data_IF_513830688446
#
_entry.id   IF_513830688446
#
_cell.length_a   1.000
_cell.length_b   1.000
_cell.length_c   1.000
_cell.angle_alpha   90.00
_cell.angle_beta   90.00
_cell.angle_gamma   90.00
#
_symmetry.space_group_name_H-M   'P 1'
#
loop_
_entity.id
_entity.type
_entity.pdbx_description
1 polymer ?
#
# COMPACT_ATOMS: atom_id res chain seq x y z
N UNK A 1 -5.81 17.27 -40.22
CA UNK A 1 -5.35 18.05 -39.36
C UNK A 1 -6.01 17.50 -38.17
N UNK A 2 -4.99 16.58 -37.46
CA UNK A 2 -4.59 15.43 -36.16
C UNK A 2 -4.10 16.70 -35.25
N UNK A 3 -5.16 17.22 -34.55
CA UNK A 3 -4.45 16.92 -33.05
C UNK A 3 -4.44 16.62 -32.12
N UNK A 4 -3.47 15.14 -32.50
CA UNK A 4 -3.98 14.19 -31.62
C UNK A 4 -3.84 14.24 -29.99
N UNK A 5 -4.77 14.01 -29.10
CA UNK A 5 -4.62 14.00 -27.62
C UNK A 5 -3.88 14.16 -27.28
N UNK A 6 -3.17 14.83 -26.87
CA UNK A 6 -1.98 15.17 -26.09
C UNK A 6 -2.70 15.40 -24.54
N UNK A 7 -2.65 13.89 -24.04
CA UNK A 7 -2.58 13.74 -22.97
C UNK A 7 -2.03 14.74 -22.08
N UNK A 8 -2.20 15.25 -20.65
CA UNK A 8 -2.11 16.30 -20.17
C UNK A 8 -0.53 15.65 -19.42
N UNK A 9 0.37 15.93 -19.66
CA UNK A 9 1.73 14.96 -18.65
C UNK A 9 1.26 15.36 -16.80
N UNK A 10 1.01 13.95 -16.45
CA UNK A 10 0.68 14.05 -14.53
C UNK A 10 1.96 15.10 -14.27
N UNK A 11 1.79 15.49 -12.88
CA UNK A 11 2.07 16.54 -12.43
C UNK A 11 3.38 16.65 -11.77
N UNK A 12 4.41 15.28 -11.17
CA UNK A 12 5.36 14.77 -10.90
C UNK A 12 6.42 15.19 -12.07
N UNK A 13 6.02 15.51 -13.30
CA UNK A 13 6.93 15.73 -14.55
C UNK A 13 7.11 17.18 -14.56
N UNK A 14 6.33 18.19 -14.44
CA UNK A 14 6.01 19.24 -14.26
C UNK A 14 6.76 19.99 -13.35
N UNK A 15 6.70 19.72 -12.01
CA UNK A 15 6.86 20.66 -10.44
C UNK A 15 8.17 19.89 -10.02
N UNK A 16 8.88 20.99 -9.60
CA UNK A 16 10.03 20.51 -8.59
C UNK A 16 9.45 19.70 -7.03
N UNK A 17 9.81 18.76 -7.29
CA UNK A 17 10.16 18.02 -5.58
C UNK A 17 9.18 19.01 -4.47
N UNK A 18 10.12 19.72 -3.95
CA UNK A 18 10.01 21.20 -2.80
C UNK A 18 8.26 21.22 -2.82
N UNK A 19 8.14 21.98 -4.40
CA UNK A 19 6.24 22.27 -4.67
C UNK A 19 5.40 20.91 -3.94
N UNK A 20 6.26 19.62 -4.79
CA UNK A 20 5.09 18.85 -4.76
C UNK A 20 5.16 18.17 -2.73
N UNK A 21 5.64 18.65 -2.36
CA UNK A 21 5.98 18.01 -1.02
C UNK A 21 5.39 19.19 0.09
N UNK A 22 4.46 20.28 -0.37
CA UNK A 22 4.05 21.15 0.17
C UNK A 22 2.61 20.91 0.49
N UNK A 23 1.70 20.00 -0.40
CA UNK A 23 0.85 19.39 0.17
C UNK A 23 0.85 18.45 1.55
N UNK A 24 1.72 17.51 1.23
CA UNK A 24 1.43 16.61 2.32
C UNK A 24 2.08 17.69 3.90
N UNK A 25 2.90 18.35 3.58
CA UNK A 25 3.51 18.86 5.33
C UNK A 25 2.45 19.55 5.37
N UNK A 26 1.50 20.36 4.40
CA UNK A 26 -0.18 21.42 5.17
C UNK A 26 -1.04 20.28 5.41
N UNK A 27 -0.89 19.14 4.99
CA UNK A 27 -2.19 17.78 5.61
C UNK A 27 -1.21 17.06 6.81
N UNK A 28 -0.18 17.39 6.80
CA UNK A 28 0.57 16.73 8.29
C UNK A 28 0.26 17.70 9.44
N UNK A 29 0.01 19.17 9.55
CA UNK A 29 0.14 20.41 10.29
C UNK A 29 -1.28 20.41 10.43
N UNK A 30 -2.20 20.37 9.31
CA UNK A 30 -3.67 19.48 9.74
C UNK A 30 -4.43 18.68 10.19
N UNK A 31 -3.84 17.79 10.15
CA UNK A 31 -3.58 16.37 10.95
C UNK A 31 -3.66 16.78 12.27
N UNK A 32 -2.44 17.02 12.58
CA UNK A 32 -2.02 17.49 14.23
C UNK A 32 -3.03 18.43 14.75
N UNK A 33 -3.24 19.69 14.28
CA UNK A 33 -4.14 20.69 14.69
C UNK A 33 -5.69 19.92 14.99
N UNK A 34 -6.11 18.93 13.60
CA UNK A 34 -7.65 18.76 13.84
C UNK A 34 -7.70 17.78 15.09
N UNK A 35 -6.41 16.97 15.10
CA UNK A 35 -6.77 15.44 16.49
C UNK A 35 -6.48 16.33 17.56
N UNK A 36 -5.64 17.56 17.87
CA UNK A 36 -5.66 18.34 18.85
C UNK A 36 -7.21 19.00 19.13
N UNK A 37 -7.83 19.35 18.19
CA UNK A 37 -9.19 20.22 18.61
C UNK A 37 -10.49 19.22 18.66
N UNK A 38 -10.34 18.18 18.16
CA UNK A 38 -10.66 17.13 18.47
C UNK A 38 -10.54 15.99 19.35
N UNK A 39 -9.64 16.60 20.32
CA UNK A 39 -9.20 15.35 21.51
C UNK A 39 -9.73 15.53 22.43
N UNK A 40 -10.70 14.31 23.25
CA UNK A 40 -11.60 14.20 24.32
C UNK A 40 -10.96 14.28 25.22
N UNK A 41 -11.44 14.57 26.48
CA UNK A 41 -10.88 13.94 28.05
C UNK A 41 -10.98 12.65 28.22
N UNK A 42 -11.77 12.10 27.50
CA UNK A 42 -11.94 10.42 27.40
C UNK A 42 -10.59 9.75 27.03
N UNK A 43 -10.27 10.33 26.30
CA UNK A 43 -8.88 9.43 25.52
C UNK A 43 -7.52 9.55 26.62
N UNK A 44 -7.32 11.13 26.97
CA UNK A 44 -6.60 11.48 28.34
C UNK A 44 -6.87 10.51 29.70
N UNK A 45 -8.04 10.30 29.93
CA UNK A 45 -8.87 9.11 31.56
C UNK A 45 -8.02 7.92 30.93
N UNK A 46 -8.50 7.37 29.82
CA UNK A 46 -7.92 6.40 29.45
C UNK A 46 -5.96 6.18 29.53
N UNK A 47 -5.63 7.05 29.01
CA UNK A 47 -3.92 6.84 29.35
C UNK A 47 -3.68 6.96 30.99
N UNK A 48 -4.38 7.88 31.56
CA UNK A 48 -4.05 8.36 33.15
C UNK A 48 -4.72 7.22 34.06
N UNK A 49 -5.65 6.11 33.52
CA UNK A 49 -5.90 4.84 34.27
C UNK A 49 -5.10 4.01 34.06
N UNK A 50 -4.46 3.52 32.72
CA UNK A 50 -3.32 2.61 32.62
C UNK A 50 -1.93 3.43 33.19
N UNK A 51 -1.68 4.56 33.12
CA UNK A 51 -0.29 5.23 33.79
C UNK A 51 -0.55 5.24 35.27
N UNK A 52 -1.74 4.87 36.16
CA UNK A 52 -2.06 4.44 37.21
C UNK A 52 -2.31 3.24 37.59
N UNK A 53 -1.79 2.20 36.69
CA UNK A 53 -2.30 0.50 36.30
C UNK A 53 -3.16 0.54 36.90
N UNK A 54 -4.18 0.66 36.93
CA UNK A 54 -5.86 0.53 37.03
C UNK A 54 -6.56 -0.71 36.11
N UNK A 55 -5.54 -0.25 35.08
CA UNK A 55 -5.99 -1.29 33.46
C UNK A 55 -5.04 -1.66 33.26
N UNK A 56 -5.34 -3.22 32.56
CA UNK A 56 -4.53 -4.43 32.09
C UNK A 56 -3.47 -4.52 33.14
N UNK A 57 -3.24 -5.21 34.55
CA UNK A 57 -2.05 -5.17 35.29
C UNK A 57 -0.72 -5.92 34.68
N UNK A 58 -1.14 -7.11 33.87
CA UNK A 58 -0.08 -7.42 33.32
C UNK A 58 1.31 -6.76 31.89
N UNK A 59 0.40 -5.71 31.79
CA UNK A 59 1.03 -4.93 30.29
C UNK A 59 1.42 -3.60 30.93
N UNK A 60 0.09 -3.38 32.19
CA UNK A 60 0.69 -1.44 32.60
C UNK A 60 1.74 -1.49 33.59
N UNK A 61 2.51 -2.85 34.27
CA UNK A 61 3.51 -2.83 35.33
C UNK A 61 4.69 -2.67 34.41
N UNK A 62 4.75 -3.13 33.14
CA UNK A 62 6.30 -3.28 32.27
C UNK A 62 7.13 -1.88 32.57
N UNK A 63 8.19 -2.01 33.19
CA UNK A 63 8.50 -0.38 33.01
C UNK A 63 8.96 0.24 31.65
N UNK A 64 8.48 1.42 31.89
CA UNK A 64 8.85 2.61 30.68
C UNK A 64 7.63 2.16 29.41
N UNK A 65 7.62 0.97 28.90
CA UNK A 65 6.59 0.93 27.94
C UNK A 65 5.12 0.26 28.54
N UNK A 66 4.73 0.00 29.62
CA UNK A 66 3.86 -0.64 30.43
C UNK A 66 2.96 0.38 30.07
N UNK A 67 2.94 1.55 30.31
CA UNK A 67 1.59 2.70 30.15
C UNK A 67 1.12 3.19 28.64
N UNK A 68 2.30 3.70 27.99
CA UNK A 68 1.69 3.70 26.87
C UNK A 68 1.00 2.08 26.05
N UNK A 69 2.29 1.17 25.99
CA UNK A 69 1.20 -0.17 25.70
C UNK A 69 -0.24 -0.64 25.97
N UNK A 70 -0.22 -0.37 27.35
CA UNK A 70 -1.79 -0.60 28.26
C UNK A 70 -2.34 0.19 27.42
N UNK A 71 -2.18 1.43 26.83
CA UNK A 71 -2.91 2.99 26.44
C UNK A 71 -3.42 2.34 24.86
N UNK A 72 -2.46 1.72 24.07
CA UNK A 72 -2.48 1.87 22.67
C UNK A 72 -3.64 0.22 22.69
N UNK A 73 -3.66 -0.42 23.43
CA UNK A 73 -4.22 -1.96 23.25
C UNK A 73 -5.82 -1.31 24.15
N UNK A 74 -5.56 -0.55 24.88
CA UNK A 74 -7.46 -0.16 25.66
C UNK A 74 -7.95 0.45 24.43
N UNK A 75 -7.06 1.56 23.83
CA UNK A 75 -7.47 2.31 22.51
C UNK A 75 -8.43 1.43 21.52
N UNK A 76 -7.80 0.47 21.15
CA UNK A 76 -7.82 -0.16 20.01
C UNK A 76 -8.84 -1.07 20.55
N UNK A 77 -9.01 -1.28 21.81
CA UNK A 77 -10.25 -2.75 22.66
C UNK A 77 -11.15 -1.76 22.47
N UNK A 78 -11.70 -0.55 22.93
CA UNK A 78 -12.63 0.66 23.02
C UNK A 78 -13.22 0.95 21.74
N UNK A 79 -12.08 0.67 20.87
CA UNK A 79 -12.66 1.07 19.27
C UNK A 79 -13.49 0.36 18.59
N UNK A 80 -13.71 -1.30 19.35
CA UNK A 80 -14.71 -2.37 18.45
C UNK A 80 -15.54 -2.77 19.85
N UNK A 81 -15.63 -2.13 21.09
CA UNK A 81 -16.64 -2.76 21.79
C UNK A 81 -18.45 -2.47 21.50
N UNK A 82 -18.03 -2.51 20.07
CA UNK A 82 -19.96 -1.73 19.72
C UNK A 82 -20.33 -2.53 18.44
N UNK A 83 -21.72 -2.93 18.15
CA UNK A 83 -21.77 -3.43 17.04
C UNK A 83 -21.54 -2.24 15.51
N UNK A 84 -21.84 -1.10 16.13
CA UNK A 84 -21.51 0.36 15.01
C UNK A 84 -20.67 0.32 15.18
N UNK A 85 -19.40 0.22 16.20
CA UNK A 85 -18.10 0.21 15.79
C UNK A 85 -17.45 -1.06 15.21
N UNK A 86 -17.88 -2.06 14.92
CA UNK A 86 -17.26 -3.15 14.87
C UNK A 86 -17.41 -2.75 12.57
N UNK A 87 -18.77 -2.05 12.37
CA UNK A 87 -18.88 -1.53 10.91
C UNK A 87 -17.65 -0.57 10.45
N UNK A 88 -17.44 0.72 11.25
CA UNK A 88 -16.45 1.27 10.89
C UNK A 88 -15.26 1.01 11.36
N UNK A 89 -14.74 0.36 12.17
CA UNK A 89 -13.62 -0.10 12.38
C UNK A 89 -12.99 -1.49 11.23
N UNK A 90 -14.09 -1.87 10.88
CA UNK A 90 -14.22 -2.73 9.45
C UNK A 90 -13.80 -2.18 8.26
N UNK A 91 -14.50 -1.00 8.15
CA UNK A 91 -14.41 -0.32 6.84
C UNK A 91 -12.67 0.47 6.89
N UNK A 92 -11.95 1.02 8.29
CA UNK A 92 -11.14 1.81 8.19
C UNK A 92 -10.48 0.19 7.76
N UNK A 93 -10.40 -0.93 8.64
CA UNK A 93 -9.20 -2.10 8.35
C UNK A 93 -9.61 -2.32 7.19
N UNK A 94 -10.03 -2.31 5.90
CA UNK A 94 -10.57 -2.78 5.17
C UNK A 94 -9.58 -2.07 3.76
N UNK A 95 -10.02 -0.42 4.30
CA UNK A 95 -8.80 0.61 3.65
C UNK A 95 -7.47 0.65 4.15
N UNK A 96 -7.29 0.21 4.95
CA UNK A 96 -5.88 -0.02 4.89
C UNK A 96 -5.07 -1.43 4.77
N UNK A 97 -6.13 -2.62 4.55
CA UNK A 97 -5.68 -3.83 3.90
C UNK A 97 -5.88 -3.39 1.73
N UNK A 98 -6.54 -2.77 1.68
CA UNK A 98 -5.71 -1.99 0.32
C UNK A 98 -4.34 -1.26 0.40
N UNK A 99 -4.43 -0.50 1.16
CA UNK A 99 -2.93 0.03 1.41
C UNK A 99 -2.13 -0.76 1.49
N UNK A 100 -2.27 -1.64 2.04
CA UNK A 100 -1.08 -2.87 2.81
C UNK A 100 -0.73 -3.83 1.05
N UNK A 101 -1.99 -3.92 0.32
CA UNK A 101 -1.79 -4.76 -0.91
C UNK A 101 -1.03 -3.41 -1.69
N UNK A 102 -1.33 -2.83 -1.44
CA UNK A 102 -0.61 -1.98 -2.77
C UNK A 102 0.49 -1.72 -2.20
N UNK A 103 1.08 -1.60 -1.36
CA UNK A 103 2.23 -0.66 -0.54
C UNK A 103 3.39 -1.98 -1.03
N UNK A 104 2.68 -3.57 -0.67
CA UNK A 104 3.77 -4.34 -0.91
C UNK A 104 3.78 -5.02 -2.27
N UNK A 105 2.78 -4.57 -3.33
CA UNK A 105 2.77 -4.69 -5.11
C UNK A 105 4.10 -3.69 -5.03
N UNK A 106 3.81 -2.61 -4.64
CA UNK A 106 4.94 -1.38 -5.22
C UNK A 106 6.39 -1.67 -4.35
N UNK A 107 6.45 -2.27 -3.23
CA UNK A 107 7.59 -2.95 -2.61
C UNK A 107 8.42 -4.24 -3.16
N UNK A 108 7.25 -5.21 -3.90
CA UNK A 108 8.00 -6.12 -5.16
C UNK A 108 8.01 -5.63 -6.22
N UNK A 109 7.96 -4.53 -6.66
CA UNK A 109 8.77 -4.35 -8.38
C UNK A 109 10.14 -3.49 -8.03
N UNK A 110 10.94 -3.76 -9.10
CA UNK A 110 11.91 -4.11 -9.46
C UNK A 110 12.57 -2.53 -9.24
N UNK A 111 11.70 -1.63 -9.97
CA UNK A 111 11.82 -0.16 -9.87
C UNK A 111 11.97 0.49 -8.17
N UNK A 112 11.94 0.03 -7.37
CA UNK A 112 11.10 0.35 -6.03
C UNK A 112 12.35 -0.31 -4.95
N UNK A 113 13.29 -1.31 -5.65
CA UNK A 113 14.64 -1.82 -4.96
C UNK A 113 15.56 -1.38 -4.11
N UNK A 114 15.80 0.61 -5.16
CA UNK A 114 16.77 1.48 -4.45
C UNK A 114 16.38 1.60 -3.09
N UNK A 115 15.07 1.94 -2.96
CA UNK A 115 14.21 2.83 -2.28
C UNK A 115 14.17 2.11 -0.80
N UNK A 116 14.82 1.94 0.38
CA UNK A 116 14.63 1.11 1.28
C UNK A 116 13.58 1.23 2.03
N UNK A 117 12.95 2.44 2.07
CA UNK A 117 11.52 2.89 2.67
C UNK A 117 10.49 2.64 1.85
N UNK A 118 10.53 2.09 0.56
CA UNK A 118 9.59 1.42 -0.29
C UNK A 118 9.45 -0.31 -0.05
N UNK A 119 10.69 -0.51 -0.39
CA UNK A 119 10.91 -2.26 -0.70
C UNK A 119 11.12 -2.70 0.62
N UNK A 120 11.27 -2.09 1.66
CA UNK A 120 11.14 -2.56 3.03
C UNK A 120 10.37 -1.93 4.14
N UNK A 121 8.44 -1.94 3.63
CA UNK A 121 7.65 -1.45 4.23
C UNK A 121 7.18 -1.71 5.83
N UNK A 122 8.04 -2.58 6.32
CA UNK A 122 7.80 -3.18 7.69
C UNK A 122 7.75 -2.12 9.01
N UNK A 123 8.92 -1.36 8.46
CA UNK A 123 9.56 -0.28 9.48
C UNK A 123 8.25 0.63 9.45
N UNK A 124 7.97 1.35 8.42
CA UNK A 124 6.95 2.65 8.20
C UNK A 124 5.39 2.21 8.89
N UNK A 125 5.26 0.88 8.58
CA UNK A 125 4.03 0.54 9.24
C UNK A 125 3.63 0.18 10.22
N UNK A 126 5.10 -0.39 11.15
CA UNK A 126 5.45 -0.37 12.64
C UNK A 126 4.83 0.64 12.75
N UNK A 127 5.89 1.93 13.04
CA UNK A 127 5.23 3.43 13.13
C UNK A 127 3.93 4.08 12.98
N UNK A 128 3.53 3.56 11.28
CA UNK A 128 1.89 4.15 11.84
C UNK A 128 1.26 3.11 12.53
N UNK A 129 1.22 2.01 13.29
CA UNK A 129 0.48 1.84 14.50
C UNK A 129 0.70 2.25 15.62
N UNK A 130 1.92 3.08 16.10
CA UNK A 130 2.31 3.46 17.31
C UNK A 130 2.20 4.77 17.30
N UNK A 131 2.14 5.68 16.60
CA UNK A 131 2.34 7.07 16.71
C UNK A 131 1.02 7.52 16.01
N UNK A 132 0.18 6.59 14.70
CA UNK A 132 -1.00 7.34 14.11
C UNK A 132 -0.27 7.58 12.83
N UNK A 133 -1.45 6.81 11.84
CA UNK A 133 -1.29 6.46 10.70
C UNK A 133 -0.84 7.83 9.47
N UNK A 134 -1.50 8.74 9.96
CA UNK A 134 -1.40 9.96 8.62
C UNK A 134 0.15 10.71 8.40
N UNK A 135 0.62 11.16 9.59
CA UNK A 135 2.03 11.68 9.71
C UNK A 135 2.87 10.70 9.11
N UNK A 136 2.77 9.34 9.11
CA UNK A 136 3.70 8.46 8.43
C UNK A 136 3.33 8.54 7.05
N UNK A 137 2.00 8.54 6.77
CA UNK A 137 1.70 8.65 5.28
C UNK A 137 2.45 9.83 4.45
N UNK A 138 2.16 11.21 5.06
CA UNK A 138 1.84 12.15 4.41
C UNK A 138 3.63 13.28 4.75
N UNK A 139 4.64 12.45 5.64
CA UNK A 139 5.84 13.12 6.04
C UNK A 139 6.67 11.89 5.40
N UNK A 140 6.89 10.68 5.16
CA UNK A 140 7.60 9.25 5.58
C UNK A 140 6.88 8.82 3.39
N UNK A 141 6.07 8.07 3.90
CA UNK A 141 5.66 7.30 2.41
C UNK A 141 5.53 7.82 1.19
N UNK A 142 4.77 8.56 0.99
CA UNK A 142 4.63 9.80 -0.16
C UNK A 142 5.41 10.40 -0.56
N UNK A 143 6.46 10.85 0.42
CA UNK A 143 7.74 11.80 -0.08
C UNK A 143 8.80 10.64 -0.79
N UNK A 144 8.69 9.91 0.07
CA UNK A 144 9.63 8.90 -0.77
C UNK A 144 9.09 8.06 -2.01
N UNK A 145 7.93 8.11 -2.11
CA UNK A 145 7.70 7.64 -3.86
C UNK A 145 7.72 8.63 -4.67
N UNK A 146 7.52 10.08 -4.12
CA UNK A 146 8.06 11.54 -5.33
C UNK A 146 9.04 11.40 -5.38
N UNK A 147 10.30 10.90 -4.54
CA UNK A 147 11.80 11.18 -4.50
C UNK A 147 12.22 9.97 -5.57
N UNK A 148 11.29 8.79 -5.47
CA UNK A 148 11.63 7.86 -6.51
C UNK A 148 10.97 8.08 -7.85
N UNK A 149 9.50 8.28 -7.65
CA UNK A 149 9.19 8.51 -9.08
C UNK A 149 10.15 10.28 -9.83
N UNK A 150 10.78 10.75 -8.88
CA UNK A 150 11.54 11.50 -9.87
C UNK A 150 12.68 11.69 -10.11
N UNK A 151 13.41 10.40 -9.74
CA UNK A 151 14.98 10.14 -10.00
C UNK A 151 14.96 8.91 -10.72
N UNK A 152 13.71 8.64 -10.98
CA UNK A 152 13.32 8.02 -12.17
C UNK A 152 13.07 8.47 -13.25
N UNK A 153 12.32 9.81 -13.77
CA UNK A 153 12.18 10.24 -14.87
C UNK A 153 13.68 11.30 -14.88
N UNK A 154 13.93 11.24 -13.60
CA UNK A 154 15.28 12.15 -14.08
C UNK A 154 16.59 11.05 -14.89
N UNK A 155 16.69 9.53 -14.27
CA UNK A 155 17.37 9.27 -15.18
C UNK A 155 17.39 8.63 -16.42
N UNK A 156 15.89 8.84 -16.83
CA UNK A 156 15.12 8.42 -18.39
C UNK A 156 15.78 10.22 -18.98
N UNK A 157 15.54 11.13 -18.32
CA UNK A 157 15.89 12.11 -19.24
C UNK A 157 17.56 12.40 -19.35
N UNK A 158 18.21 12.15 -18.55
CA UNK A 158 19.80 11.76 -18.99
C UNK A 158 20.17 10.96 -19.82
N UNK A 159 19.71 10.12 -19.79
CA UNK A 159 19.71 8.34 -20.99
C UNK A 159 19.68 8.27 -22.08
N UNK A 160 19.28 9.15 -23.01
CA UNK A 160 18.38 9.16 -24.01
C UNK A 160 18.00 7.79 -24.94
N UNK A 161 17.45 7.58 -25.85
CA UNK A 161 17.27 6.78 -26.41
C UNK A 161 17.75 5.23 -26.72
N UNK A 162 19.07 5.83 -27.09
CA UNK A 162 20.12 4.95 -26.99
C UNK A 162 21.30 4.90 -25.88
N UNK A 163 21.26 5.48 -24.75
CA UNK A 163 22.17 4.57 -23.63
C UNK A 163 21.07 4.04 -22.78
N UNK A 164 19.81 3.74 -23.14
CA UNK A 164 18.74 2.79 -22.35
C UNK A 164 18.99 1.68 -22.73
N UNK A 165 20.00 1.47 -24.21
CA UNK A 165 20.22 -0.45 -24.60
C UNK A 165 20.83 -0.53 -24.28
N UNK A 166 21.49 -0.71 -23.47
CA UNK A 166 23.08 -1.59 -22.09
C UNK A 166 21.67 -2.14 -21.29
N UNK A 167 22.14 -3.71 -21.27
CA UNK A 167 21.31 -4.26 -20.33
C UNK A 167 21.29 -4.55 -19.35
N UNK A 168 21.99 -2.83 -18.61
CA UNK A 168 22.78 -3.42 -17.31
C UNK A 168 22.43 -2.79 -16.41
N UNK A 169 20.45 -2.17 -16.28
CA UNK A 169 19.68 -1.99 -15.10
C UNK A 169 17.98 -2.14 -14.94
N UNK A 170 17.69 -3.00 -14.72
CA UNK A 170 16.40 -3.45 -14.47
C UNK A 170 15.70 -2.50 -14.13
N UNK A 171 16.03 -1.56 -13.05
CA UNK A 171 14.89 -0.46 -12.52
C UNK A 171 14.55 0.66 -13.19
N UNK A 172 15.34 0.47 -14.68
CA UNK A 172 15.07 1.63 -15.35
C UNK A 172 14.32 1.43 -16.71
N UNK A 173 14.63 -0.03 -17.28
CA UNK A 173 14.42 -0.68 -18.43
C UNK A 173 12.74 -0.76 -18.57
N UNK A 174 12.37 -1.88 -19.40
CA UNK A 174 11.05 -2.46 -19.40
C UNK A 174 10.43 -2.73 -18.88
N UNK A 175 11.41 -4.04 -17.84
CA UNK A 175 11.20 -4.63 -16.79
C UNK A 175 11.20 -3.86 -14.86
N UNK A 176 11.46 -2.42 -15.37
CA UNK A 176 11.11 -2.38 -14.39
C UNK A 176 9.54 -1.53 -13.08
N UNK A 177 8.49 -1.90 -13.99
CA UNK A 177 7.66 -2.43 -12.87
C UNK A 177 7.23 -4.09 -12.97
N UNK A 178 8.08 -4.28 -13.39
CA UNK A 178 7.81 -6.38 -13.00
C UNK A 178 7.69 -5.86 -11.28
N UNK A 179 6.96 -7.38 -11.10
CA UNK A 179 7.44 -8.06 -9.97
C UNK A 179 8.85 -8.82 -9.87
N UNK A 180 9.75 -8.72 -8.80
CA UNK A 180 11.41 -9.50 -8.96
C UNK A 180 10.74 -10.73 -9.15
N UNK A 181 9.66 -10.92 -8.95
CA UNK A 181 9.81 -13.03 -8.69
C UNK A 181 8.13 -13.24 -8.75
N UNK A 182 7.58 -13.92 -9.93
CA UNK A 182 6.52 -14.14 -9.85
C UNK A 182 5.51 -14.53 -8.64
N UNK A 183 6.37 -15.29 -7.73
CA UNK A 183 5.74 -15.97 -6.38
C UNK A 183 5.26 -15.31 -6.03
N UNK A 184 5.70 -13.93 -5.83
CA UNK A 184 4.79 -12.95 -5.09
C UNK A 184 3.43 -12.41 -5.29
N UNK A 185 2.95 -12.74 -6.55
CA UNK A 185 1.54 -13.11 -6.66
C UNK A 185 0.63 -14.02 -6.33
N UNK A 186 1.23 -15.09 -5.39
CA UNK A 186 0.82 -15.93 -4.17
C UNK A 186 1.39 -15.35 -2.84
N UNK A 187 2.45 -14.85 -2.59
CA UNK A 187 2.82 -14.55 -1.18
C UNK A 187 2.28 -13.23 -0.73
N UNK A 188 2.24 -12.07 -1.51
CA UNK A 188 0.88 -10.75 -1.26
C UNK A 188 -0.45 -11.08 -1.04
N UNK A 189 -1.26 -11.48 -1.59
CA UNK A 189 -2.42 -11.85 -1.30
C UNK A 189 -2.57 -12.85 -0.28
N UNK A 190 -1.73 -13.99 -0.07
CA UNK A 190 -1.31 -14.90 1.72
C UNK A 190 -0.78 -14.04 2.50
N UNK A 191 0.06 -12.90 2.44
CA UNK A 191 0.34 -12.05 3.23
C UNK A 191 -0.69 -10.73 4.35
N UNK A 192 -1.42 -10.92 2.70
CA UNK A 192 -2.82 -9.55 3.72
C UNK A 192 -3.52 -10.57 4.42
N UNK A 193 -4.37 -11.92 3.53
CA UNK A 193 -5.06 -12.74 4.23
C UNK A 193 -4.51 -13.01 5.63
N UNK A 194 -3.02 -13.74 5.74
CA UNK A 194 -2.94 -14.85 6.78
C UNK A 194 -2.46 -13.69 7.71
N UNK A 195 -1.74 -12.41 7.67
CA UNK A 195 -0.59 -11.43 8.41
C UNK A 195 -1.77 -10.65 8.70
N UNK A 196 -2.54 -10.00 7.79
CA UNK A 196 -3.68 -8.61 8.13
C UNK A 196 -5.06 -9.18 8.67
N UNK A 197 -5.32 -9.96 7.53
CA UNK A 197 -7.11 -9.81 7.78
C UNK A 197 -7.13 -10.95 8.50
N UNK A 198 -6.57 -11.55 8.91
CA UNK A 198 -7.21 -12.53 10.02
C UNK A 198 -7.05 -12.31 11.64
N UNK A 199 -5.58 -11.74 11.77
CA UNK A 199 -5.66 -10.79 12.97
C UNK A 199 -6.40 -9.68 13.33
N UNK A 200 -7.40 -9.06 12.25
CA UNK A 200 -8.18 -7.78 12.28
C UNK A 200 -9.55 -8.62 12.58
N UNK A 201 -9.79 -9.66 12.04
CA UNK A 201 -11.16 -10.73 11.98
C UNK A 201 -11.10 -10.94 13.41
N UNK A 202 -10.08 -11.43 14.36
CA UNK A 202 -9.93 -11.74 15.66
C UNK A 202 -10.03 -10.45 16.58
N UNK A 203 -9.66 -9.53 16.16
CA UNK A 203 -9.84 -8.21 16.90
C UNK A 203 -11.41 -7.40 17.20
N UNK A 204 -11.75 -8.12 16.11
CA UNK A 204 -12.80 -7.14 15.75
C UNK A 204 -13.88 -8.02 16.75
N UNK A 205 -14.08 -9.42 16.54
CA UNK A 205 -14.93 -10.13 16.87
C UNK A 205 -14.59 -11.04 18.26
N UNK A 206 -13.39 -10.78 18.70
CA UNK A 206 -13.33 -11.42 20.03
C UNK A 206 -13.26 -10.54 20.88
N UNK A 207 -12.82 -9.06 20.32
CA UNK A 207 -12.51 -7.84 21.57
C UNK A 207 -11.90 -8.24 22.69
N UNK A 208 -10.29 -9.38 22.99
CA UNK A 208 -9.58 -9.23 23.66
C UNK A 208 -8.39 -8.41 23.51
N UNK A 209 -7.86 -8.11 24.89
CA UNK A 209 -6.47 -7.62 24.91
C UNK A 209 -5.64 -8.29 23.71
N UNK A 210 -5.48 -8.92 23.92
CA UNK A 210 -4.43 -10.29 23.73
C UNK A 210 -5.39 -10.38 21.84
N UNK A 211 -5.98 -10.15 21.32
CA UNK A 211 -6.22 -9.85 20.11
C UNK A 211 -6.08 -8.79 19.08
N UNK A 212 -5.86 -7.69 20.36
CA UNK A 212 -5.67 -6.13 19.74
C UNK A 212 -3.65 -6.39 19.42
N UNK A 213 -3.28 -7.10 20.79
CA UNK A 213 -1.85 -6.64 20.57
C UNK A 213 -1.27 -7.87 19.62
N UNK A 214 -1.98 -8.74 19.24
CA UNK A 214 -1.20 -9.63 18.31
C UNK A 214 -1.65 -8.91 16.81
N UNK A 215 -2.76 -8.01 16.60
CA UNK A 215 -2.82 -7.34 15.27
C UNK A 215 -2.13 -5.97 15.40
N UNK A 216 -1.92 -5.33 16.44
CA UNK A 216 -0.93 -3.98 16.59
C UNK A 216 0.57 -4.71 15.85
N UNK A 217 0.94 -5.96 16.14
CA UNK A 217 2.06 -6.67 15.62
C UNK A 217 1.84 -7.09 14.00
N UNK A 218 0.79 -6.62 13.24
CA UNK A 218 0.46 -7.18 12.38
C UNK A 218 1.72 -6.97 10.73
N UNK A 219 2.30 -5.66 10.89
CA UNK A 219 3.56 -5.18 9.88
C UNK A 219 4.54 -6.71 9.93
N UNK A 220 4.71 -7.18 10.91
CA UNK A 220 5.59 -7.93 11.02
C UNK A 220 5.10 -9.46 10.70
N UNK A 221 3.84 -9.64 11.17
CA UNK A 221 2.83 -11.08 10.27
C UNK A 221 2.84 -11.09 9.13
N UNK A 222 2.51 -9.80 8.20
CA UNK A 222 2.89 -9.54 6.95
C UNK A 222 3.97 -9.99 6.33
N UNK A 223 5.36 -9.55 7.07
CA UNK A 223 6.13 -10.01 6.26
C UNK A 223 6.80 -11.02 6.49
N UNK A 224 6.78 -11.64 7.35
CA UNK A 224 7.01 -13.01 7.55
C UNK A 224 6.13 -14.16 7.02
N UNK A 225 5.06 -13.56 6.67
CA UNK A 225 3.86 -14.41 6.05
C UNK A 225 3.83 -14.52 4.64
N UNK A 226 4.60 -13.15 4.45
CA UNK A 226 5.37 -12.57 2.48
C UNK A 226 6.53 -13.62 1.93
N UNK A 227 7.67 -13.18 3.40
CA UNK A 227 8.77 -14.35 2.92
C UNK A 227 8.88 -15.70 3.07
N UNK A 228 7.96 -16.30 4.16
CA UNK A 228 7.73 -17.77 4.11
C UNK A 228 6.96 -18.58 2.86
N UNK A 229 5.86 -17.78 2.58
CA UNK A 229 4.94 -18.28 1.50
C UNK A 229 5.91 -17.84 0.33
N UNK A 230 6.61 -16.86 -0.16
CA UNK A 230 7.63 -16.63 -1.15
C UNK A 230 9.20 -17.78 -1.03
N UNK A 231 9.23 -18.09 -0.19
CA UNK A 231 10.46 -18.86 0.13
C UNK A 231 9.71 -20.59 -0.26
N UNK A 232 8.84 -20.76 0.29
CA UNK A 232 8.38 -21.94 0.34
C UNK A 232 7.51 -22.24 -1.74
N UNK A 233 7.20 -20.80 -2.22
CA UNK A 233 6.96 -20.68 -3.71
C UNK A 233 7.61 -21.17 -4.70
N UNK A 234 9.12 -20.23 -4.24
CA UNK A 234 10.62 -20.32 -5.20
C UNK A 234 11.14 -21.92 -5.21
N UNK A 235 11.05 -22.75 -3.64
CA UNK A 235 10.93 -24.21 -3.79
C UNK A 235 10.89 -25.29 -4.63
N UNK A 236 8.63 -24.68 -4.28
CA UNK A 236 8.09 -25.85 -5.02
C UNK A 236 8.54 -25.71 -6.66
N UNK A 237 8.88 -24.47 -7.67
CA UNK A 237 8.75 -24.04 -8.68
C UNK A 237 9.82 -23.34 -9.48
N UNK A 238 10.41 -23.87 -9.94
CA UNK A 238 11.47 -22.62 -10.53
C UNK A 238 10.90 -21.62 -11.65
N UNK A 239 9.76 -21.85 -12.36
CA UNK A 239 9.23 -21.03 -13.27
C UNK A 239 8.81 -19.71 -12.35
N UNK A 240 8.58 -19.80 -11.02
CA UNK A 240 7.97 -18.88 -10.13
C UNK A 240 9.32 -17.81 -9.78
N UNK A 241 11.00 -18.37 -9.65
CA UNK A 241 11.96 -17.61 -10.21
C UNK A 241 11.90 -16.18 -10.67
N UNK A 242 11.06 -16.09 -12.08
CA UNK A 242 11.07 -15.19 -13.08
C UNK A 242 10.38 -13.50 -13.02
N UNK A 243 11.05 -12.96 -13.73
CA UNK A 243 10.05 -11.44 -13.41
C UNK A 243 8.69 -11.82 -13.87
N UNK A 244 7.60 -10.76 -13.77
CA UNK A 244 6.57 -11.07 -14.05
C UNK A 244 5.93 -9.54 -13.74
N UNK A 245 4.98 -9.02 -15.14
CA UNK A 245 4.37 -8.11 -15.34
C UNK A 245 3.07 -8.57 -14.77
N UNK A 246 2.54 -7.96 -13.46
CA UNK A 246 1.11 -8.15 -12.65
C UNK A 246 0.23 -8.01 -13.74
N UNK A 247 -0.01 -6.95 -14.50
CA UNK A 247 -0.79 -6.36 -15.09
C UNK A 247 -1.54 -6.93 -16.76
N UNK A 248 -0.32 -7.79 -17.53
CA UNK A 248 -0.47 -8.53 -18.10
C UNK A 248 -1.94 -10.01 -17.97
N UNK A 249 -1.21 -10.24 -16.37
CA UNK A 249 -1.87 -11.60 -16.24
C UNK A 249 -3.26 -11.18 -15.31
N UNK A 250 -4.22 -11.35 -15.92
CA UNK A 250 -5.73 -10.99 -15.57
C UNK A 250 -6.22 -12.14 -13.91
N UNK A 251 -5.27 -13.53 -14.10
CA UNK A 251 -5.72 -14.16 -12.83
C UNK A 251 -4.83 -13.95 -11.66
N UNK A 252 -3.59 -13.33 -11.54
CA UNK A 252 -2.31 -12.84 -10.72
C UNK A 252 -3.38 -11.78 -10.37
N UNK A 253 -3.58 -10.79 -11.67
CA UNK A 253 -3.89 -9.58 -10.98
C UNK A 253 -4.81 -10.15 -9.79
N UNK A 254 -6.28 -10.68 -10.42
CA UNK A 254 -6.99 -10.42 -9.64
C UNK A 254 -7.23 -11.04 -7.90
N UNK A 255 -6.54 -12.30 -8.44
CA UNK A 255 -5.58 -12.96 -7.09
C UNK A 255 -4.78 -11.84 -6.41
N UNK A 256 -4.29 -10.71 -6.49
CA UNK A 256 -3.77 -9.85 -5.50
C UNK A 256 -4.44 -8.80 -5.16
N UNK A 257 -5.53 -8.24 -5.75
CA UNK A 257 -6.27 -7.68 -5.18
C UNK A 257 -7.77 -8.28 -4.82
N UNK A 258 -8.13 -9.43 -4.73
CA UNK A 258 -9.40 -9.88 -4.62
C UNK A 258 -9.62 -9.80 -3.38
N UNK A 259 -8.57 -9.97 -2.51
CA UNK A 259 -8.61 -9.95 -0.58
C UNK A 259 -9.30 -8.99 -0.36
N UNK A 260 -8.94 -7.48 -0.18
CA UNK A 260 -9.03 -6.46 0.08
C UNK A 260 -10.43 -5.75 -0.79
N UNK A 261 -10.68 -6.29 -2.17
CA UNK A 261 -11.78 -5.75 -2.46
C UNK A 261 -12.99 -6.41 -1.72
N UNK A 262 -12.74 -7.63 -1.61
CA UNK A 262 -13.94 -8.31 -1.32
C UNK A 262 -14.61 -7.74 0.22
N UNK A 263 -13.34 -7.72 0.83
CA UNK A 263 -13.56 -7.08 2.57
C UNK A 263 -14.04 -5.62 2.96
N UNK A 264 -13.83 -5.15 1.56
CA UNK A 264 -14.35 -3.16 1.61
C UNK A 264 -15.63 -3.75 1.37
N UNK A 265 -16.35 -4.50 0.10
CA UNK A 265 -17.21 -4.89 0.13
C UNK A 265 -18.45 -4.71 1.11
N UNK A 266 -17.88 -6.23 1.61
CA UNK A 266 -18.77 -6.49 2.96
C UNK A 266 -18.73 -5.43 4.18
N UNK A 267 -17.44 -4.86 4.33
CA UNK A 267 -17.41 -3.91 5.48
C UNK A 267 -18.50 -2.72 5.21
N UNK A 268 -18.46 -2.09 4.03
CA UNK A 268 -19.39 -1.20 3.44
C UNK A 268 -20.55 -1.79 3.55
N UNK A 269 -21.03 -2.74 3.24
CA UNK A 269 -22.23 -3.36 3.43
C UNK A 269 -22.66 -3.38 4.93
N UNK A 270 -21.88 -4.08 5.72
CA UNK A 270 -22.10 -4.02 7.38
C UNK A 270 -22.10 -2.50 7.63
N UNK A 271 -21.34 -1.84 7.20
CA UNK A 271 -21.46 -0.34 8.12
C UNK A 271 -23.00 0.44 7.94
N UNK A 272 -23.20 -0.15 6.16
CA UNK A 272 -24.24 0.45 6.21
C UNK A 272 -25.57 0.19 6.71
N UNK A 273 -25.53 -1.00 7.47
CA UNK A 273 -26.78 -2.44 7.72
C UNK A 273 -26.85 -1.24 9.17
N UNK A 274 -25.68 -1.21 9.76
CA UNK A 274 -25.34 -0.70 11.21
C UNK A 274 -25.64 0.77 11.38
N UNK A 275 -25.46 1.71 10.55
CA UNK A 275 -26.41 2.96 10.18
C UNK A 275 -27.92 2.94 10.70
N UNK A 276 -28.68 1.61 10.27
CA UNK A 276 -30.54 1.63 10.14
C UNK A 276 -30.50 0.71 11.69
N UNK A 277 -29.43 0.26 12.29
CA UNK A 277 -29.34 -0.07 14.22
C UNK A 277 -29.43 0.97 14.56
N UNK A 278 -29.90 1.19 16.30
CA UNK A 278 -29.86 2.10 17.03
C UNK A 278 -28.38 2.44 17.67
N UNK A 279 -27.87 3.46 18.04
CA UNK A 279 -27.04 4.08 18.12
C UNK A 279 -26.19 2.80 19.78
N UNK A 280 -25.09 2.21 19.64
CA UNK A 280 -24.99 1.55 21.04
C UNK A 280 -23.25 1.77 21.63
N UNK A 281 -22.67 2.95 20.46
CA UNK A 281 -21.47 3.29 20.88
C UNK A 281 -21.81 4.84 22.79
N UNK A 282 -20.60 3.66 23.32
CA UNK A 282 -20.61 4.09 25.04
C UNK A 282 -19.20 5.89 24.10
N UNK A 283 -19.40 6.69 25.32
CA UNK A 283 -18.66 7.86 25.03
C UNK A 283 -17.65 7.21 24.82
N UNK A 284 -16.56 6.41 25.36
CA UNK A 284 -15.15 6.00 25.16
C UNK A 284 -15.36 5.67 23.73
N UNK A 285 -15.64 4.88 23.30
CA UNK A 285 -16.00 4.32 21.84
C UNK A 285 -16.31 5.82 20.58
N UNK A 286 -16.89 6.20 21.20
CA UNK A 286 -17.31 7.44 20.23
C UNK A 286 -15.89 7.97 20.18
N UNK A 287 -15.11 8.66 21.01
CA UNK A 287 -13.84 9.14 21.37
C UNK A 287 -13.05 8.84 20.50
N UNK A 288 -12.86 7.59 20.53
CA UNK A 288 -11.73 6.43 19.94
C UNK A 288 -11.62 6.51 18.18
N UNK A 289 -13.07 5.95 18.19
CA UNK A 289 -13.65 5.79 16.96
C UNK A 289 -13.56 7.13 15.98
N UNK A 290 -13.80 8.34 16.97
CA UNK A 290 -13.58 9.88 16.24
C UNK A 290 -12.36 10.06 15.79
N UNK A 291 -11.12 9.51 16.44
CA UNK A 291 -9.74 9.83 16.84
C UNK A 291 -8.96 8.85 15.25
N UNK A 292 -9.57 7.87 14.89
CA UNK A 292 -9.54 6.99 13.88
C UNK A 292 -9.68 7.24 13.01
N UNK A 293 -11.14 8.04 12.72
CA UNK A 293 -11.67 7.97 11.74
C UNK A 293 -11.24 9.40 10.91
N UNK A 294 -10.95 10.45 11.74
CA UNK A 294 -10.07 11.61 11.10
C UNK A 294 -8.35 11.03 10.82
N UNK A 295 -8.13 10.02 11.75
CA UNK A 295 -6.82 9.77 10.67
C UNK A 295 -6.92 9.16 9.60
N UNK A 296 -8.08 8.07 9.15
CA UNK A 296 -8.03 7.41 8.30
C UNK A 296 -8.57 8.26 6.92
N UNK A 297 -9.57 9.29 7.31
CA UNK A 297 -9.53 10.75 5.93
C UNK A 297 -8.49 11.63 5.74
N UNK A 298 -7.66 11.77 6.76
CA UNK A 298 -6.28 12.26 6.26
C UNK A 298 -5.36 11.23 5.52
N UNK A 299 -5.16 10.28 5.83
CA UNK A 299 -4.47 9.13 4.96
C UNK A 299 -4.98 8.86 3.64
N UNK A 300 -6.61 9.07 3.36
CA UNK A 300 -7.11 8.94 2.01
C UNK A 300 -6.63 10.37 1.57
N UNK A 301 -7.11 11.18 1.71
CA UNK A 301 -7.09 12.47 1.34
C UNK A 301 -5.86 12.90 1.00
N UNK A 302 -4.38 12.31 1.63
CA UNK A 302 -2.89 11.94 1.40
C UNK A 302 -2.69 11.48 0.05
N UNK A 303 -3.79 10.04 -0.07
CA UNK A 303 -3.52 8.93 -0.97
C UNK A 303 -4.07 9.43 -2.11
N UNK A 304 -5.31 10.43 -2.13
CA UNK A 304 -5.70 10.58 -3.61
C UNK A 304 -4.53 11.46 -4.34
N UNK A 305 -4.09 12.55 -3.11
CA UNK A 305 -3.36 13.72 -3.64
C UNK A 305 -2.11 12.81 -4.41
N UNK A 306 -1.28 11.83 -3.54
CA UNK A 306 -0.51 10.96 -4.65
C UNK A 306 -1.27 10.91 -5.70
N UNK A 307 -1.98 10.08 -6.24
CA UNK A 307 -2.84 9.63 -7.62
C UNK A 307 -2.73 10.69 -7.98
N UNK A 308 -3.36 11.65 -7.94
CA UNK A 308 -3.43 12.36 -8.49
C UNK A 308 -2.26 13.54 -8.91
N UNK A 309 -1.47 13.49 -8.53
CA UNK A 309 0.06 14.12 -8.36
C UNK A 309 0.90 12.73 -9.98
N UNK A 310 1.21 11.71 -9.44
CA UNK A 310 1.35 10.67 -10.16
C UNK A 310 0.85 10.35 -11.63
N UNK A 311 -0.75 10.08 -11.39
CA UNK A 311 -1.87 9.14 -12.61
C UNK A 311 -2.91 10.32 -13.24
N UNK A 312 -2.60 11.50 -12.46
CA UNK A 312 -3.99 12.54 -13.15
C UNK A 312 -4.92 12.40 -12.01
N UNK A 313 -6.25 13.00 -12.49
CA UNK A 313 -7.33 13.70 -11.88
C UNK A 313 -8.40 12.63 -12.79
N UNK A 314 -8.30 11.87 -13.31
CA UNK A 314 -9.01 10.96 -13.90
C UNK A 314 -9.26 9.48 -12.65
N UNK A 315 -7.83 8.84 -12.71
CA UNK A 315 -7.14 7.86 -11.51
C UNK A 315 -7.90 7.92 -10.52
N UNK A 316 -7.65 9.57 -9.83
CA UNK A 316 -8.23 9.76 -8.45
C UNK A 316 -9.85 10.13 -8.62
N UNK A 317 -10.21 10.15 -9.84
CA UNK A 317 -12.20 9.95 -9.75
C UNK A 317 -12.18 8.76 -9.57
N UNK A 318 -11.75 7.68 -10.47
CA UNK A 318 -12.19 6.21 -10.19
C UNK A 318 -12.27 5.55 -8.96
N UNK A 319 -10.82 6.39 -8.41
CA UNK A 319 -10.63 5.75 -6.70
C UNK A 319 -11.63 6.27 -6.02
N UNK A 320 -11.99 7.32 -5.98
CA UNK A 320 -13.55 8.06 -5.13
C UNK A 320 -14.33 7.64 -5.69
N UNK A 321 -14.87 7.51 -6.98
CA UNK A 321 -16.19 7.08 -6.87
C UNK A 321 -16.23 5.40 -6.27
N UNK A 322 -15.57 4.36 -6.62
CA UNK A 322 -15.34 3.37 -6.31
C UNK A 322 -15.18 3.42 -4.81
N UNK A 323 -14.52 4.00 -4.02
CA UNK A 323 -14.55 4.17 -2.51
C UNK A 323 -15.81 4.67 -2.15
N UNK A 324 -16.66 5.57 -2.86
CA UNK A 324 -17.67 5.66 -2.43
C UNK A 324 -18.76 4.54 -1.70
N UNK A 325 -19.05 3.85 -3.48
CA UNK A 325 -19.66 2.68 -3.93
C UNK A 325 -19.42 1.46 -3.06
N UNK A 326 -17.81 0.98 -3.02
CA UNK A 326 -17.36 -0.56 -2.67
C UNK A 326 -16.69 -0.40 -1.36
N UNK A 327 -16.65 0.62 -0.62
CA UNK A 327 -16.06 1.10 0.22
C UNK A 327 -14.40 1.05 -0.18
N UNK A 328 -13.63 2.01 0.60
CA UNK A 328 -12.68 3.19 0.59
C UNK A 328 -11.16 1.32 0.06
N UNK A 329 -11.26 0.82 0.68
CA UNK A 329 -10.40 -0.16 0.31
C UNK A 329 -10.27 -1.26 -1.10
N UNK A 330 -11.59 -1.08 -2.01
CA UNK A 330 -12.06 -1.49 -3.00
C UNK A 330 -11.51 -0.55 -3.80
N UNK A 331 -11.64 1.06 -3.77
CA UNK A 331 -11.52 2.23 -4.26
C UNK A 331 -10.01 2.01 -4.33
N UNK A 332 -9.14 2.11 -3.58
CA UNK A 332 -7.69 2.10 -3.34
C UNK A 332 -7.21 0.92 -4.57
N UNK A 333 -7.64 -0.07 -4.28
CA UNK A 333 -7.36 -1.21 -5.51
C UNK A 333 -7.66 -1.22 -6.62
N UNK A 334 -8.79 -1.16 -6.87
CA UNK A 334 -9.59 -0.40 -8.19
C UNK A 334 -8.56 0.87 -9.23
N UNK A 335 -8.55 1.97 -8.31
CA UNK A 335 -8.24 3.25 -8.39
C UNK A 335 -6.65 2.72 -9.07
N UNK A 336 -6.18 1.67 -8.34
CA UNK A 336 -4.56 0.97 -8.50
C UNK A 336 -4.42 0.31 -9.37
N UNK A 337 -5.69 -0.50 -10.26
CA UNK A 337 -5.59 -1.55 -11.30
C UNK A 337 -5.40 -0.23 -12.36
N UNK A 338 -6.24 0.53 -12.45
CA UNK A 338 -6.71 1.80 -13.48
C UNK A 338 -5.36 2.84 -13.34
N UNK A 339 -4.73 3.17 -12.61
CA UNK A 339 -3.82 3.69 -12.65
C UNK A 339 -2.77 3.01 -13.18
N UNK A 340 -2.22 1.82 -13.07
CA UNK A 340 -1.43 0.57 -14.31
C UNK A 340 -1.73 0.41 -15.09
N UNK A 341 -3.26 0.91 -15.49
CA UNK A 341 -3.38 0.88 -17.03
C UNK A 341 -3.53 1.96 -17.63
N UNK A 342 -3.25 3.39 -17.02
CA UNK A 342 -3.50 4.60 -17.92
C UNK A 342 -1.95 5.01 -17.66
N UNK A 343 -0.82 4.86 -16.95
CA UNK A 343 0.18 5.34 -17.38
C UNK A 343 0.88 4.70 -18.11
N UNK A 344 0.55 5.01 -19.07
CA UNK A 344 1.42 3.92 -20.45
C UNK A 344 2.68 4.57 -20.50
N UNK A 345 3.69 3.46 -20.27
CA UNK A 345 5.26 4.12 -20.40
C UNK A 345 5.51 4.44 -21.85
N UNK A 346 5.13 5.83 -21.62
CA UNK A 346 6.29 6.43 -23.15
C UNK A 346 6.02 5.78 -24.72
N UNK A 347 4.42 5.55 -24.98
CA UNK A 347 4.87 5.16 -26.51
C UNK A 347 6.16 6.17 -27.42
N UNK A 348 6.24 7.04 -27.12
CA UNK A 348 7.80 7.60 -27.52
C UNK A 348 9.10 7.21 -27.49
N UNK A 349 9.25 6.18 -26.54
CA UNK A 349 10.40 5.16 -26.38
C UNK A 349 10.21 3.62 -26.88
N UNK A 350 9.81 3.80 -28.57
CA UNK A 350 10.08 2.48 -29.32
C UNK A 350 11.61 2.02 -29.32
N UNK A 351 11.74 1.16 -28.16
CA UNK A 351 12.94 0.16 -27.85
C UNK A 351 12.84 -0.27 -29.01
N UNK A 352 14.18 -0.62 -30.32
CA UNK A 352 13.83 -1.09 -31.43
C UNK A 352 14.59 -2.42 -30.88
N UNK A 353 13.67 -3.44 -31.13
CA UNK A 353 14.25 -4.98 -30.29
C UNK A 353 15.57 -5.16 -31.11
N UNK A 354 16.63 -4.72 -31.17
CA UNK A 354 17.52 -5.34 -31.26
C UNK A 354 18.52 -6.44 -30.53
N UNK A 355 17.76 -7.99 -31.11
CA UNK A 355 18.06 -8.77 -30.28
C UNK A 355 17.32 -10.19 -29.55
N UNK A 356 16.00 -10.70 -30.96
CA UNK A 356 15.93 -11.83 -31.41
C UNK A 356 16.45 -12.75 -32.26
N UNK A 357 17.80 -12.89 -31.99
CA UNK A 357 18.24 -14.07 -32.74
C UNK A 357 17.56 -15.40 -31.87
N UNK A 358 16.35 -15.74 -32.78
CA UNK A 358 16.23 -16.89 -32.78
C UNK A 358 16.96 -17.91 -33.24
N UNK A 359 17.87 -18.89 -32.61
CA UNK A 359 18.25 -19.62 -32.94
C UNK A 359 17.41 -20.82 -33.83
N UNK A 360 17.66 -20.11 -35.07
CA UNK A 360 17.50 -21.50 -35.70
C UNK A 360 18.52 -22.49 -35.75
N UNK A 361 18.27 -23.28 -34.94
CA UNK A 361 19.18 -24.94 -35.47
C UNK A 361 18.30 -25.63 -36.17
N UNK A 362 18.54 -25.59 -37.34
CA UNK A 362 18.57 -26.46 -38.48
C UNK A 362 19.00 -25.86 -39.87
N UNK A 363 19.62 -26.36 -40.78
CA UNK A 363 20.41 -26.77 -41.70
C UNK A 363 21.43 -26.48 -42.03
N UNK A 364 21.93 -28.21 -41.73
CA UNK A 364 23.00 -29.19 -42.46
C UNK A 364 24.48 -28.60 -43.15
N UNK A 365 25.20 -29.47 -43.29
CA UNK A 365 26.80 -28.94 -43.32
C UNK A 365 27.18 -28.71 -44.99
N UNK A 366 28.06 -28.85 -44.81
CA UNK A 366 29.39 -28.90 -46.21
C UNK A 366 29.18 -27.84 -47.61
N UNK A 367 30.20 -27.06 -46.98
CA UNK A 367 30.65 -26.65 -48.39
C UNK A 367 32.22 -25.93 -48.47
N UNK A 368 33.26 -27.18 -48.59
CA UNK A 368 34.52 -26.69 -48.67
C UNK A 368 34.74 -25.66 -49.65
N UNK A 369 35.14 -24.91 -50.55
CA UNK A 369 36.67 -24.53 -51.28
C UNK A 369 37.23 -23.30 -51.23
N UNK A 370 37.97 -22.92 -51.92
CA UNK A 370 39.57 -22.75 -51.39
C UNK A 370 39.99 -20.82 -51.51
N UNK A 371 40.75 -20.87 -50.83
CA UNK A 371 42.34 -19.96 -51.08
C UNK A 371 42.18 -18.68 -52.17
N UNK A 372 42.47 -17.58 -51.97
CA UNK A 372 43.52 -16.68 -52.46
C UNK A 372 43.96 -15.74 -51.44
N UNK A 373 45.15 -15.48 -50.66
CA UNK A 373 46.52 -15.23 -51.25
C UNK A 373 47.60 -15.82 -50.38
#
# INVERSE_FOLDING_TARGET
MDSLNRRPRPAVHSFALGYLLVVPVLLAILTGAILFIHSDTNIYMLYSQCHARARLPWLSHVPVLGSPACFLVSFFQEAVASVRAFGTMGLILSFVAGLLTVSTVEAARICNRPSPLIAYPTGPWLVFTLIGGAIVWELAIIPAFFHRSRAIIAARRQGGPQQLTGPSDPTFGESMRHLAHAAETVAIPAAVALGYVVPSLLMLTLDTPTTVVAWLFFPVWVSLVRQAVRRVALLARERWSGSLHLESNRLALLGVYAVPIVCSILAQAHLIWTLTQPEDRKEMTRSTLKTITIEAVFVLLTVLYWILVEAGWRVALVMLVTSFVLGPGAGICVGWIYREQTVDPDRSVTVVAVGSRRASEDADPSEETPLLR
#
